data_IF_022317076706
#
_entry.id   IF_022317076706
#
_cell.length_a   1.000
_cell.length_b   1.000
_cell.length_c   1.000
_cell.angle_alpha   90.00
_cell.angle_beta   90.00
_cell.angle_gamma   90.00
#
_symmetry.space_group_name_H-M   'P 1'
#
loop_
_entity.id
_entity.type
_entity.pdbx_description
1 polymer ?
#
# COMPACT_ATOMS: atom_id res chain seq x y z
N UNK A 1 24.35 6.69 -17.23
CA UNK A 1 24.03 5.80 -16.65
C UNK A 1 22.55 5.01 -17.14
N UNK A 2 22.60 3.68 -16.47
CA UNK A 2 21.45 2.68 -16.95
C UNK A 2 20.85 2.21 -16.14
N UNK A 3 19.58 2.33 -15.69
CA UNK A 3 18.83 1.76 -14.10
C UNK A 3 18.19 1.18 -14.96
N UNK A 4 18.06 -0.20 -14.87
CA UNK A 4 17.44 -1.47 -14.57
C UNK A 4 15.96 -1.60 -13.65
N UNK A 5 14.77 -1.50 -14.28
CA UNK A 5 13.58 -1.32 -12.87
C UNK A 5 12.57 -2.38 -13.09
N UNK A 6 12.63 -3.47 -12.34
CA UNK A 6 11.63 -4.30 -11.88
C UNK A 6 10.42 -3.62 -12.08
N UNK A 7 9.49 -4.19 -13.19
CA UNK A 7 8.17 -2.95 -13.47
C UNK A 7 6.91 -4.01 -13.24
N UNK A 8 6.69 -5.51 -12.82
CA UNK A 8 6.31 -6.60 -13.37
C UNK A 8 4.98 -6.51 -12.67
N UNK A 9 4.95 -5.96 -11.44
CA UNK A 9 3.32 -5.17 -10.94
C UNK A 9 2.57 -4.28 -11.40
N UNK A 10 3.58 -3.32 -12.68
CA UNK A 10 2.39 -2.65 -14.00
C UNK A 10 1.69 -3.60 -15.19
N UNK A 11 1.15 -4.28 -14.60
CA UNK A 11 1.08 -5.52 -15.69
C UNK A 11 -0.54 -5.50 -15.86
N UNK A 12 -1.06 -5.87 -14.31
CA UNK A 12 -2.71 -5.71 -13.96
C UNK A 12 -2.77 -4.68 -14.16
N UNK A 13 -4.57 -4.77 -14.82
CA UNK A 13 -5.68 -3.69 -14.75
C UNK A 13 -6.08 -2.72 -13.86
N UNK A 14 -5.53 -3.26 -12.55
CA UNK A 14 -5.83 -2.57 -11.44
C UNK A 14 -4.62 -2.76 -10.63
N UNK A 15 -3.71 -0.98 -10.25
CA UNK A 15 -2.78 -1.34 -9.51
C UNK A 15 -3.21 -0.90 -8.41
N UNK A 16 -2.61 -2.64 -7.50
CA UNK A 16 -2.35 -2.31 -6.25
C UNK A 16 -1.19 -1.78 -5.40
N UNK A 17 -1.05 -1.98 -4.42
CA UNK A 17 -0.28 -1.31 -3.63
C UNK A 17 1.72 -1.17 -3.91
N UNK A 18 1.85 -2.43 -3.97
CA UNK A 18 3.44 -2.14 -5.23
C UNK A 18 3.07 -1.90 -6.80
N UNK A 19 2.43 -2.00 -7.25
CA UNK A 19 1.92 -1.47 -8.69
C UNK A 19 1.59 0.22 -8.46
N UNK A 20 1.00 0.62 -7.37
CA UNK A 20 0.96 1.86 -7.16
C UNK A 20 2.12 2.46 -7.12
N UNK A 21 3.37 1.83 -6.28
CA UNK A 21 4.54 2.61 -5.66
C UNK A 21 4.82 2.63 -6.91
N UNK A 22 5.45 1.99 -7.73
CA UNK A 22 5.51 1.46 -8.70
C UNK A 22 6.21 2.74 -9.79
N UNK A 23 4.44 2.74 -9.93
CA UNK A 23 4.16 3.76 -11.05
C UNK A 23 4.33 4.72 -10.46
N UNK A 24 4.08 5.31 -9.38
CA UNK A 24 4.24 6.63 -8.90
C UNK A 24 5.56 7.02 -8.80
N UNK A 25 6.54 6.36 -8.12
CA UNK A 25 8.23 6.51 -8.62
C UNK A 25 9.25 6.64 -10.17
N UNK A 26 8.15 5.36 -10.49
CA UNK A 26 8.80 5.17 -12.06
C UNK A 26 8.33 6.34 -13.18
N UNK A 27 7.21 6.76 -13.05
CA UNK A 27 6.90 7.81 -13.57
C UNK A 27 7.11 9.13 -13.53
N UNK A 28 7.47 9.62 -12.73
CA UNK A 28 8.40 10.74 -12.16
C UNK A 28 10.01 10.52 -12.53
N UNK A 29 10.33 9.60 -12.22
CA UNK A 29 12.13 9.92 -12.66
C UNK A 29 12.30 9.23 -13.86
N UNK A 30 11.33 8.74 -14.68
CA UNK A 30 11.57 9.09 -16.23
C UNK A 30 11.24 10.15 -17.07
N UNK A 31 10.69 11.04 -16.48
CA UNK A 31 10.27 12.38 -17.05
C UNK A 31 11.65 13.47 -16.43
N UNK A 32 12.02 13.26 -14.97
CA UNK A 32 12.52 14.50 -14.43
C UNK A 32 14.20 13.99 -14.41
N UNK A 33 14.12 12.91 -15.01
CA UNK A 33 15.91 12.32 -15.36
C UNK A 33 16.02 12.04 -16.82
N UNK A 34 16.11 13.18 -17.69
CA UNK A 34 15.67 12.30 -19.13
C UNK A 34 17.69 12.21 -19.50
N UNK A 35 18.56 12.63 -18.51
CA UNK A 35 19.94 11.97 -19.02
C UNK A 35 20.54 10.91 -18.32
N UNK A 36 19.27 9.69 -17.74
CA UNK A 36 19.37 8.74 -17.12
C UNK A 36 18.80 7.56 -18.29
N UNK A 37 19.09 6.15 -18.96
CA UNK A 37 18.54 5.34 -19.37
C UNK A 37 17.84 4.37 -18.78
N UNK A 38 16.71 4.19 -18.55
CA UNK A 38 15.34 3.48 -18.08
C UNK A 38 15.58 2.20 -18.80
N UNK A 39 15.97 0.81 -18.03
CA UNK A 39 15.28 -0.11 -18.81
C UNK A 39 13.87 -0.91 -17.93
N UNK A 40 13.06 -0.43 -18.20
CA UNK A 40 11.77 -1.00 -17.22
C UNK A 40 11.47 -2.88 -17.83
N UNK A 41 11.45 -3.78 -17.27
CA UNK A 41 11.49 -4.99 -17.30
C UNK A 41 10.00 -5.62 -16.51
N UNK A 42 9.14 -6.20 -17.87
CA UNK A 42 8.01 -6.99 -17.30
C UNK A 42 8.10 -8.09 -17.56
N UNK A 43 7.07 -9.17 -17.19
CA UNK A 43 7.13 -10.16 -17.08
C UNK A 43 6.07 -11.14 -18.02
N UNK A 44 5.28 -9.96 -18.50
CA UNK A 44 3.95 -9.77 -19.71
C UNK A 44 4.36 -8.23 -20.12
N UNK A 45 3.15 -8.10 -20.83
CA UNK A 45 2.64 -6.67 -21.35
C UNK A 45 1.96 -6.01 -20.21
N UNK A 46 2.26 -4.62 -20.44
CA UNK A 46 1.91 -3.66 -19.10
C UNK A 46 0.51 -2.86 -19.66
N UNK A 47 -0.55 -3.51 -18.79
CA UNK A 47 -1.73 -2.37 -19.37
C UNK A 47 -1.97 -1.08 -18.50
N UNK A 48 -0.82 -0.77 -17.93
CA UNK A 48 -0.72 0.69 -17.47
C UNK A 48 0.00 1.88 -18.80
N UNK A 49 -0.53 2.70 -18.63
CA UNK A 49 -0.14 3.68 -19.82
C UNK A 49 1.52 4.59 -19.05
N UNK A 50 2.67 3.63 -19.32
CA UNK A 50 3.84 4.34 -19.36
C UNK A 50 4.03 5.77 -20.38
N UNK A 51 4.79 6.45 -20.03
CA UNK A 51 5.32 7.80 -21.39
C UNK A 51 6.29 7.44 -21.70
N UNK A 52 5.97 7.32 -23.04
CA UNK A 52 7.49 7.05 -24.11
C UNK A 52 7.84 8.30 -24.32
N UNK A 53 9.16 8.00 -24.18
CA UNK A 53 10.48 9.08 -23.80
C UNK A 53 11.54 8.00 -24.52
N UNK A 54 12.63 8.85 -24.90
CA UNK A 54 13.75 8.62 -25.71
C UNK A 54 14.53 7.81 -24.80
N UNK A 55 14.32 8.20 -23.84
CA UNK A 55 15.47 7.69 -22.24
C UNK A 55 14.72 6.36 -21.62
N UNK A 56 14.02 6.21 -22.10
CA UNK A 56 13.24 5.03 -21.75
C UNK A 56 12.74 3.51 -22.52
N UNK A 57 13.32 2.24 -22.44
CA UNK A 57 13.04 1.37 -22.69
C UNK A 57 12.47 -0.07 -22.21
N UNK A 58 11.62 -0.11 -22.68
CA UNK A 58 10.26 -1.23 -22.21
C UNK A 58 11.18 -2.57 -22.72
N UNK A 59 11.22 -4.06 -21.90
CA UNK A 59 11.61 -4.67 -22.11
C UNK A 59 10.77 -5.89 -21.36
N UNK A 60 9.95 -6.91 -22.22
CA UNK A 60 8.88 -8.33 -22.03
C UNK A 60 10.14 -9.37 -21.63
N UNK A 61 10.32 -9.89 -20.65
CA UNK A 61 10.34 -11.35 -20.58
C UNK A 61 10.46 -12.26 -19.92
N UNK A 62 10.19 -13.52 -20.40
CA UNK A 62 9.43 -14.52 -19.12
C UNK A 62 10.64 -15.09 -18.45
N UNK A 63 9.76 -15.96 -17.81
CA UNK A 63 8.73 -16.38 -17.96
C UNK A 63 7.67 -15.55 -16.65
N UNK A 64 6.48 -15.48 -17.18
CA UNK A 64 5.47 -15.11 -16.42
C UNK A 64 5.51 -15.38 -14.99
N UNK A 65 5.92 -14.40 -13.62
CA UNK A 65 5.40 -14.42 -12.35
C UNK A 65 4.69 -15.00 -12.02
N UNK A 66 3.60 -16.23 -11.71
CA UNK A 66 2.71 -16.36 -11.32
C UNK A 66 2.74 -17.79 -10.31
N UNK A 67 4.23 -18.09 -10.16
CA UNK A 67 4.61 -19.04 -9.12
C UNK A 67 5.93 -18.83 -8.19
N UNK A 68 5.88 -19.23 -6.98
CA UNK A 68 7.27 -19.29 -6.65
C UNK A 68 8.46 -19.80 -7.32
N UNK A 69 8.52 -21.21 -8.10
CA UNK A 69 9.49 -21.15 -9.28
C UNK A 69 9.88 -20.60 -10.06
N UNK A 70 8.76 -20.09 -10.75
CA UNK A 70 8.80 -18.99 -12.02
C UNK A 70 9.23 -17.49 -11.43
N UNK A 71 9.03 -17.25 -9.98
CA UNK A 71 10.13 -16.17 -9.75
C UNK A 71 11.54 -16.39 -9.21
N UNK A 72 11.79 -17.55 -9.01
CA UNK A 72 12.95 -18.24 -9.01
C UNK A 72 13.75 -18.03 -10.39
N UNK A 73 13.16 -18.87 -11.42
CA UNK A 73 13.60 -18.63 -12.82
C UNK A 73 13.80 -17.19 -13.21
N UNK A 74 12.96 -16.26 -12.78
CA UNK A 74 12.87 -14.71 -13.84
C UNK A 74 14.23 -14.41 -12.97
N UNK A 75 14.24 -14.27 -11.34
CA UNK A 75 15.28 -13.24 -11.21
C UNK A 75 16.37 -13.92 -10.98
N UNK A 76 17.17 -15.09 -11.26
CA UNK A 76 17.97 -15.95 -11.04
C UNK A 76 18.54 -15.89 -12.21
N UNK A 77 18.02 -16.58 -13.42
CA UNK A 77 18.12 -15.99 -14.81
C UNK A 77 17.99 -15.50 -16.06
N UNK A 78 16.46 -14.80 -15.86
CA UNK A 78 15.81 -13.86 -16.59
C UNK A 78 16.66 -11.98 -16.09
N UNK A 79 16.22 -11.81 -15.62
CA UNK A 79 17.10 -10.85 -14.98
C UNK A 79 18.61 -10.11 -15.46
N UNK A 80 19.74 -11.03 -14.57
CA UNK A 80 21.10 -11.10 -14.82
C UNK A 80 21.03 -11.26 -16.45
N UNK A 81 20.40 -11.29 -17.51
CA UNK A 81 20.69 -12.04 -18.70
C UNK A 81 20.39 -10.25 -18.91
N UNK A 82 18.95 -9.32 -18.81
CA UNK A 82 18.67 -8.17 -19.22
C UNK A 82 19.91 -6.99 -18.44
N UNK A 83 20.49 -7.73 -17.46
CA UNK A 83 21.31 -6.68 -16.72
C UNK A 83 22.42 -6.61 -17.39
N UNK A 84 22.72 -7.44 -18.16
CA UNK A 84 24.31 -8.08 -18.57
C UNK A 84 24.10 -7.31 -20.01
N UNK A 85 22.97 -7.22 -20.89
CA UNK A 85 22.76 -6.98 -21.73
C UNK A 85 22.45 -5.40 -22.79
N UNK A 86 22.00 -5.02 -21.48
CA UNK A 86 21.88 -3.95 -21.16
C UNK A 86 22.73 -2.73 -20.87
N UNK A 87 23.95 -3.39 -19.99
CA UNK A 87 24.92 -3.20 -19.50
C UNK A 87 24.37 -1.95 -18.24
N UNK A 88 23.06 -2.65 -17.42
CA UNK A 88 22.96 -1.61 -16.25
C UNK A 88 23.74 -1.53 -15.49
N UNK A 89 23.47 -0.54 -14.79
CA UNK A 89 24.54 -0.03 -13.69
C UNK A 89 24.16 -0.21 -12.31
N UNK A 90 22.32 -0.26 -12.46
CA UNK A 90 21.78 -0.32 -11.15
C UNK A 90 20.36 -1.15 -11.48
N UNK A 91 20.24 -2.12 -10.54
CA UNK A 91 18.98 -2.93 -10.72
C UNK A 91 18.15 -2.75 -9.25
N UNK A 92 16.99 -1.75 -9.58
CA UNK A 92 15.96 -1.10 -8.70
C UNK A 92 14.49 -1.86 -8.51
N UNK A 93 13.94 -2.91 -7.31
CA UNK A 93 13.25 -3.66 -7.84
C UNK A 93 12.42 -3.24 -6.49
N UNK A 94 10.99 -2.73 -7.02
CA UNK A 94 10.60 -2.52 -5.84
C UNK A 94 9.10 -2.82 -5.03
N UNK A 95 9.10 -4.42 -5.05
CA UNK A 95 8.56 -5.44 -4.35
C UNK A 95 9.40 -6.45 -3.38
N UNK A 96 10.54 -5.82 -3.35
CA UNK A 96 11.51 -6.75 -1.65
C UNK A 96 12.09 -7.72 -2.40
N UNK A 97 11.87 -8.19 -3.91
CA UNK A 97 12.64 -9.42 -4.36
C UNK A 97 13.73 -8.58 -4.91
N UNK A 98 14.84 -9.91 -5.21
CA UNK A 98 16.37 -9.30 -6.02
C UNK A 98 16.71 -10.27 -6.78
N UNK A 99 17.88 -10.16 -7.34
CA UNK A 99 18.57 -11.53 -8.27
C UNK A 99 19.80 -11.99 -7.40
N UNK A 100 20.40 -12.57 -6.79
CA UNK A 100 21.40 -13.23 -6.17
C UNK A 100 22.56 -13.68 -6.83
N UNK A 101 22.46 -13.89 -8.47
CA UNK A 101 23.03 -14.15 -9.02
C UNK A 101 24.02 -13.08 -9.88
N UNK A 102 23.21 -12.05 -9.93
CA UNK A 102 23.39 -10.55 -10.34
C UNK A 102 24.55 -10.24 -9.64
N UNK A 103 25.38 -9.46 -10.40
CA UNK A 103 27.10 -8.43 -9.77
C UNK A 103 26.31 -6.97 -9.87
N UNK A 104 25.15 -6.52 -10.61
CA UNK A 104 25.10 -5.38 -10.58
C UNK A 104 24.42 -5.08 -9.62
N UNK A 105 25.08 -3.97 -8.76
CA UNK A 105 24.48 -3.06 -7.96
C UNK A 105 22.73 -3.03 -7.99
N UNK A 106 22.48 -3.24 -6.51
CA UNK A 106 20.63 -3.53 -6.55
C UNK A 106 20.19 -2.70 -5.18
N UNK A 107 19.19 -1.82 -5.61
CA UNK A 107 18.00 -1.07 -4.60
C UNK A 107 17.03 -1.95 -4.40
N UNK A 108 16.81 -2.35 -3.22
CA UNK A 108 15.23 -3.03 -3.59
C UNK A 108 14.22 -2.38 -2.25
N UNK A 109 13.04 -2.39 -2.32
CA UNK A 109 12.07 -1.76 -1.51
C UNK A 109 11.44 -2.75 -0.57
N UNK A 110 11.53 -2.62 0.40
CA UNK A 110 10.93 -4.55 1.34
C UNK A 110 9.44 -3.17 2.25
N UNK A 111 8.31 -3.50 1.72
CA UNK A 111 7.27 -2.80 2.31
C UNK A 111 6.79 -3.39 3.68
N UNK A 112 6.80 -4.85 4.01
CA UNK A 112 6.43 -5.03 5.20
C UNK A 112 7.27 -5.96 5.48
N UNK A 113 6.80 -6.90 6.26
CA UNK A 113 7.60 -7.92 6.95
C UNK A 113 6.14 -9.14 7.76
N UNK A 114 4.87 -9.09 6.73
CA UNK A 114 3.91 -9.71 7.51
C UNK A 114 4.13 -10.87 7.45
N UNK A 115 4.53 -11.42 6.18
CA UNK A 115 4.84 -13.09 6.40
C UNK A 115 6.25 -13.61 7.03
N UNK A 116 6.65 -12.91 8.40
CA UNK A 116 7.57 -13.76 8.99
C UNK A 116 6.51 -13.93 10.30
N UNK A 117 5.60 -12.35 10.52
CA UNK A 117 4.87 -12.67 11.75
C UNK A 117 3.47 -13.15 11.79
N UNK A 118 3.06 -13.53 10.38
CA UNK A 118 1.64 -14.49 10.53
C UNK A 118 2.23 -14.60 8.92
N UNK A 119 2.26 -15.76 9.10
CA UNK A 119 3.07 -16.97 8.19
C UNK A 119 1.46 -17.54 7.61
N UNK A 120 1.03 -17.66 8.41
CA UNK A 120 -0.74 -18.24 8.24
C UNK A 120 -1.23 -17.51 7.10
N UNK A 121 -1.14 -16.22 7.23
CA UNK A 121 -2.00 -15.35 6.05
C UNK A 121 -1.82 -15.72 4.30
N UNK A 122 -0.58 -16.48 4.37
CA UNK A 122 -0.36 -16.94 3.02
C UNK A 122 -0.67 -18.28 2.54
N UNK A 123 -0.33 -18.94 1.29
CA UNK A 123 -0.23 -20.02 0.81
C UNK A 123 1.03 -20.12 1.25
N UNK A 124 0.71 -21.65 1.59
CA UNK A 124 2.34 -22.14 2.54
C UNK A 124 3.54 -22.44 1.37
N UNK A 125 3.49 -22.38 0.50
CA UNK A 125 4.76 -22.79 -0.94
C UNK A 125 4.81 -21.13 -0.66
N UNK A 126 4.15 -19.80 -1.05
CA UNK A 126 4.58 -18.81 -0.92
C UNK A 126 5.70 -18.50 0.39
N UNK A 127 5.06 -18.52 1.37
CA UNK A 127 5.11 -17.70 2.92
C UNK A 127 6.88 -18.80 3.08
N UNK A 128 6.85 -20.21 2.72
CA UNK A 128 8.30 -20.80 3.06
C UNK A 128 9.13 -20.12 1.61
N UNK A 129 8.69 -19.68 0.38
CA UNK A 129 9.21 -19.31 -0.54
C UNK A 129 10.19 -17.50 -0.01
N UNK A 130 9.40 -16.87 1.23
CA UNK A 130 9.82 -15.46 1.13
C UNK A 130 10.24 -15.26 2.15
N UNK A 131 10.37 -16.10 3.33
CA UNK A 131 10.68 -16.59 4.41
C UNK A 131 12.24 -16.70 4.55
N UNK A 132 12.49 -17.51 2.95
CA UNK A 132 13.52 -18.53 2.98
C UNK A 132 14.74 -17.33 1.90
N UNK A 133 14.05 -16.61 1.04
CA UNK A 133 15.03 -15.67 0.22
C UNK A 133 14.71 -14.24 0.34
N UNK A 134 13.67 -13.89 1.15
CA UNK A 134 14.16 -12.42 1.47
C UNK A 134 15.18 -11.84 2.21
N UNK A 135 15.20 -12.45 3.12
CA UNK A 135 16.55 -12.36 4.27
C UNK A 135 17.75 -12.22 3.65
N UNK A 136 17.73 -12.88 2.23
CA UNK A 136 19.05 -13.27 1.47
C UNK A 136 18.64 -12.17 0.14
N UNK A 137 17.93 -11.67 -0.05
CA UNK A 137 17.60 -10.89 -0.93
C UNK A 137 18.24 -9.48 -0.36
N UNK A 138 17.43 -8.99 1.02
CA UNK A 138 18.12 -8.15 1.89
C UNK A 138 19.90 -7.96 2.27
N UNK A 139 20.22 -9.18 2.15
CA UNK A 139 21.56 -9.16 2.41
C UNK A 139 22.24 -8.53 1.23
N UNK A 140 21.63 -9.40 0.33
CA UNK A 140 22.55 -9.42 -1.33
C UNK A 140 22.12 -7.55 -1.61
N UNK A 141 21.08 -7.14 -1.39
CA UNK A 141 20.89 -5.37 -2.00
C UNK A 141 21.87 -4.60 -1.54
N UNK A 142 22.27 -3.61 -2.21
CA UNK A 142 23.30 -2.53 -2.02
C UNK A 142 22.89 -1.79 -0.78
N UNK A 143 21.51 -1.50 -0.93
CA UNK A 143 20.42 -0.60 -0.57
C UNK A 143 19.14 -1.30 -0.14
N UNK A 144 18.49 -0.86 1.23
CA UNK A 144 17.02 -1.49 0.70
C UNK A 144 16.27 0.35 1.56
N UNK A 145 15.33 0.34 0.53
CA UNK A 145 14.30 0.91 1.02
C UNK A 145 13.35 1.20 1.32
N UNK A 146 12.27 1.16 2.54
CA UNK A 146 11.58 0.73 3.29
C UNK A 146 10.31 2.06 3.59
N UNK A 147 9.14 1.90 4.08
CA UNK A 147 7.88 2.95 3.93
C UNK A 147 7.67 3.00 5.06
N UNK A 148 8.32 2.82 5.99
CA UNK A 148 7.73 3.05 7.03
C UNK A 148 9.39 3.36 7.98
N UNK A 149 8.97 3.58 9.17
CA UNK A 149 10.46 3.53 10.84
C UNK A 149 9.99 2.63 11.14
N UNK A 150 8.52 2.10 11.25
CA UNK A 150 8.51 0.81 12.04
C UNK A 150 9.18 -0.30 11.17
N UNK A 151 8.80 -0.53 9.41
CA UNK A 151 9.10 -1.30 8.91
C UNK A 151 10.91 -1.29 8.74
N UNK A 152 11.41 -0.44 8.82
CA UNK A 152 13.20 -0.48 8.89
C UNK A 152 13.42 -0.67 10.32
N UNK A 153 12.92 -0.60 11.39
CA UNK A 153 13.14 -1.15 12.58
C UNK A 153 12.65 -2.89 12.75
N UNK A 154 12.13 -3.27 11.71
CA UNK A 154 11.47 -4.64 11.73
C UNK A 154 12.31 -5.29 10.87
N UNK A 155 12.85 -4.91 9.79
CA UNK A 155 13.83 -5.53 9.10
C UNK A 155 15.20 -5.35 9.66
N UNK A 156 15.76 -4.67 10.72
CA UNK A 156 16.50 -4.11 11.53
C UNK A 156 16.78 -5.48 12.07
N UNK A 157 15.68 -6.02 12.72
CA UNK A 157 15.29 -6.98 14.01
C UNK A 157 15.30 -8.60 13.76
N UNK A 158 14.88 -8.61 12.26
CA UNK A 158 14.19 -9.88 12.08
C UNK A 158 15.63 -10.54 11.12
N UNK A 159 16.10 -9.06 10.24
CA UNK A 159 17.59 -9.61 9.24
C UNK A 159 18.67 -9.33 10.15
N UNK A 160 19.04 -8.71 10.79
CA UNK A 160 20.22 -8.53 11.66
C UNK A 160 20.87 -7.39 10.80
N UNK A 161 20.01 -6.35 9.64
CA UNK A 161 20.52 -5.68 8.74
C UNK A 161 20.86 -4.21 9.49
N UNK A 162 22.04 -4.15 8.79
CA UNK A 162 22.68 -2.71 9.06
C UNK A 162 21.79 -1.45 8.75
N UNK A 163 21.63 -0.16 10.26
CA UNK A 163 20.17 0.58 10.13
C UNK A 163 20.64 1.10 9.29
N UNK A 164 21.84 1.42 8.36
CA UNK A 164 22.96 2.56 7.31
C UNK A 164 22.13 1.74 6.54
N UNK A 165 22.32 0.69 5.90
CA UNK A 165 21.84 0.09 4.62
C UNK A 165 20.28 0.29 4.48
N UNK A 166 19.30 0.74 5.23
CA UNK A 166 17.92 0.59 4.76
C UNK A 166 17.34 2.21 5.05
N UNK A 167 16.93 2.78 4.05
CA UNK A 167 16.41 4.23 3.98
C UNK A 167 14.82 4.56 3.99
N UNK A 168 14.27 4.88 4.81
CA UNK A 168 12.91 5.27 5.47
C UNK A 168 12.39 6.30 3.99
N UNK A 169 11.55 5.91 3.44
CA UNK A 169 10.63 6.88 2.21
C UNK A 169 9.17 6.69 2.56
N UNK A 170 8.60 7.70 2.97
CA UNK A 170 7.44 7.64 2.93
C UNK A 170 6.45 7.47 1.94
N UNK A 171 5.34 6.79 1.56
CA UNK A 171 4.48 6.85 0.24
C UNK A 171 4.03 8.21 0.53
N UNK A 172 3.37 8.65 -1.09
CA UNK A 172 2.03 9.57 -1.18
C UNK A 172 0.90 9.11 -1.12
N UNK A 173 -0.33 9.97 -0.97
CA UNK A 173 -1.57 9.63 -2.29
C UNK A 173 -1.98 10.61 -3.00
N UNK A 174 -2.77 10.05 -4.34
CA UNK A 174 -2.99 10.81 -4.96
C UNK A 174 -3.93 12.25 -5.03
N UNK A 175 -3.35 13.17 -5.89
CA UNK A 175 -3.98 14.34 -5.96
C UNK A 175 -5.83 14.41 -5.55
N UNK A 176 -6.08 13.47 -6.30
CA UNK A 176 -7.61 13.48 -6.37
C UNK A 176 -8.29 13.47 -5.25
N UNK A 177 -7.90 12.65 -3.94
CA UNK A 177 -7.93 12.64 -2.62
C UNK A 177 -8.02 14.23 -2.57
N UNK A 178 -9.25 14.72 -1.73
CA UNK A 178 -9.25 15.86 -1.54
C UNK A 178 -10.70 16.62 -0.45
N UNK A 179 -10.63 17.67 -0.30
CA UNK A 179 -11.69 17.38 0.55
C UNK A 179 -12.93 17.62 -0.30
N UNK A 180 -14.47 17.43 -0.41
CA UNK A 180 -15.31 17.58 -1.45
C UNK A 180 -16.51 18.45 -0.80
N UNK A 181 -17.21 19.19 -1.85
CA UNK A 181 -18.22 19.87 -1.41
C UNK A 181 -19.44 19.16 -0.69
N UNK A 182 -20.28 19.57 -0.27
CA UNK A 182 -21.30 19.19 0.50
C UNK A 182 -22.14 18.55 -0.89
N UNK A 183 -22.40 19.12 -1.74
CA UNK A 183 -23.12 18.82 -3.08
C UNK A 183 -23.03 16.91 -2.97
N UNK A 184 -21.60 17.68 -3.59
CA UNK A 184 -20.81 16.18 -3.98
C UNK A 184 -20.94 15.12 -2.93
N UNK A 185 -20.81 15.46 -1.84
CA UNK A 185 -20.96 14.28 -0.45
C UNK A 185 -22.35 14.20 -0.72
N UNK A 186 -23.82 14.90 -0.32
CA UNK A 186 -24.56 14.31 -0.38
C UNK A 186 -25.04 13.35 -1.67
N UNK A 187 -24.64 13.47 -2.69
CA UNK A 187 -25.06 12.98 -3.84
C UNK A 187 -24.47 11.88 -3.78
N UNK A 188 -23.02 11.65 -3.36
CA UNK A 188 -22.30 10.31 -3.33
C UNK A 188 -22.95 9.41 -2.31
N UNK A 189 -23.37 9.98 -1.37
CA UNK A 189 -24.70 9.01 0.17
C UNK A 189 -25.65 8.61 -0.25
N UNK A 190 -26.31 9.26 -1.09
CA UNK A 190 -27.79 8.82 -2.00
C UNK A 190 -27.13 7.53 -2.28
N UNK A 191 -26.52 7.76 -3.51
CA UNK A 191 -26.34 6.63 -4.33
C UNK A 191 -25.79 5.70 -3.38
N UNK A 192 -25.01 5.66 -2.46
CA UNK A 192 -24.21 4.50 -1.87
C UNK A 192 -24.90 3.99 -0.33
N UNK A 193 -25.60 5.05 0.29
CA UNK A 193 -26.51 4.58 1.61
C UNK A 193 -27.71 5.35 1.95
N UNK A 194 -28.40 5.80 1.19
CA UNK A 194 -29.47 6.22 0.99
C UNK A 194 -29.76 7.67 1.71
N UNK A 195 -28.44 8.39 1.62
CA UNK A 195 -27.99 9.78 2.46
C UNK A 195 -28.02 9.70 3.81
N UNK A 196 -27.59 8.59 4.27
CA UNK A 196 -26.48 8.06 5.42
C UNK A 196 -25.44 7.95 5.50
N UNK A 197 -25.15 8.96 6.74
CA UNK A 197 -23.58 9.19 6.51
C UNK A 197 -23.14 7.37 6.69
N UNK A 198 -22.00 7.67 6.62
CA UNK A 198 -21.44 6.02 6.96
C UNK A 198 -19.77 6.19 7.17
N UNK A 199 -19.14 5.03 7.77
CA UNK A 199 -18.02 4.18 7.88
C UNK A 199 -17.81 3.98 6.54
N UNK A 200 -15.80 4.26 6.47
CA UNK A 200 -15.61 3.33 5.32
C UNK A 200 -14.66 2.78 5.57
N UNK A 201 -14.55 1.87 5.05
CA UNK A 201 -13.12 0.63 5.26
C UNK A 201 -13.04 0.57 3.81
N UNK A 202 -11.44 0.31 3.47
CA UNK A 202 -10.32 0.11 2.26
C UNK A 202 -9.81 -0.53 2.09
N UNK A 203 -9.78 -1.37 1.32
CA UNK A 203 -8.68 -2.48 1.61
C UNK A 203 -9.17 -3.84 0.24
N UNK A 204 -7.95 -5.01 0.26
CA UNK A 204 -8.02 -6.28 0.13
C UNK A 204 -8.68 -6.74 0.96
N UNK A 205 -10.08 -7.77 0.73
CA UNK A 205 -10.42 -8.38 1.94
C UNK A 205 -9.35 -9.24 2.61
N UNK A 206 -8.23 -9.57 2.97
CA UNK A 206 -7.51 -10.01 3.67
C UNK A 206 -7.63 -10.21 5.16
N UNK A 207 -7.35 -11.65 5.26
CA UNK A 207 -7.35 -11.66 7.17
C UNK A 207 -6.95 -10.24 7.66
N UNK A 208 -5.56 -10.03 7.26
CA UNK A 208 -4.50 -9.11 7.72
C UNK A 208 -5.45 -7.50 8.04
N UNK A 209 -6.60 -7.65 7.22
CA UNK A 209 -6.95 -6.23 7.02
C UNK A 209 -7.96 -6.36 8.22
N UNK A 210 -8.61 -7.16 8.69
CA UNK A 210 -9.02 -7.41 9.92
C UNK A 210 -10.82 -6.97 9.60
N UNK A 211 -11.39 -7.37 8.85
CA UNK A 211 -12.41 -6.58 8.22
C UNK A 211 -13.56 -7.50 9.19
N UNK A 212 -13.30 -8.73 9.50
CA UNK A 212 -14.43 -9.46 10.17
C UNK A 212 -14.35 -8.94 11.62
N UNK A 213 -13.47 -8.46 12.43
CA UNK A 213 -13.72 -7.60 13.59
C UNK A 213 -14.50 -6.60 13.67
N UNK A 214 -13.91 -5.65 12.54
CA UNK A 214 -14.79 -4.35 12.45
C UNK A 214 -16.18 -4.33 11.99
N UNK A 215 -16.78 -5.72 11.32
CA UNK A 215 -18.13 -5.93 11.11
C UNK A 215 -18.75 -6.29 12.49
N UNK A 216 -17.57 -7.54 13.43
CA UNK A 216 -18.91 -7.55 14.32
C UNK A 216 -19.22 -6.74 15.04
N UNK A 217 -17.70 -5.45 15.02
CA UNK A 217 -17.25 -4.15 16.38
C UNK A 217 -18.93 -3.58 16.04
N UNK A 218 -18.90 -3.34 14.65
CA UNK A 218 -20.23 -1.96 14.07
C UNK A 218 -21.44 -2.99 14.64
N UNK A 219 -21.43 -4.43 14.10
CA UNK A 219 -22.95 -4.72 14.64
C UNK A 219 -23.27 -4.82 15.96
N UNK A 220 -22.45 -4.75 16.95
CA UNK A 220 -22.71 -4.15 18.52
C UNK A 220 -23.20 -3.26 18.76
N UNK A 221 -22.81 -2.18 17.59
CA UNK A 221 -23.38 -1.04 18.24
C UNK A 221 -25.47 -1.05 17.87
N UNK A 222 -26.00 -0.57 19.10
CA UNK A 222 -27.58 -0.38 18.99
C UNK A 222 -27.70 0.65 17.89
N UNK A 223 -28.18 0.18 17.15
CA UNK A 223 -29.13 0.78 16.10
C UNK A 223 -28.61 1.84 15.51
N UNK A 224 -27.76 1.77 14.81
CA UNK A 224 -26.41 3.02 14.67
C UNK A 224 -27.10 3.81 13.62
N UNK A 225 -26.92 5.15 13.76
CA UNK A 225 -27.64 6.25 12.71
C UNK A 225 -26.46 6.10 11.39
N UNK A 226 -25.06 5.48 11.61
CA UNK A 226 -24.28 5.83 10.72
C UNK A 226 -23.78 4.24 9.89
N UNK A 227 -23.99 4.49 8.55
CA UNK A 227 -23.84 2.93 7.45
C UNK A 227 -22.27 2.08 7.98
N UNK A 228 -22.04 1.36 7.26
CA UNK A 228 -20.91 0.84 7.17
C UNK A 228 -20.32 0.52 5.75
N UNK A 229 -19.36 0.62 5.00
CA UNK A 229 -19.41 0.77 3.39
C UNK A 229 -17.77 -0.15 3.01
N UNK A 230 -17.87 -1.21 2.16
CA UNK A 230 -16.74 -1.90 2.35
C UNK A 230 -16.39 -1.70 0.74
N UNK A 231 -15.01 -1.48 0.57
CA UNK A 231 -14.33 -0.94 -0.64
C UNK A 231 -13.67 -1.98 -1.00
N UNK A 232 -13.58 -3.14 -1.77
CA UNK A 232 -12.55 -4.06 -1.76
C UNK A 232 -12.87 -5.34 -2.21
N UNK A 233 -11.61 -6.42 -2.72
CA UNK A 233 -12.45 -7.53 -3.27
C UNK A 233 -11.54 -8.50 -2.59
N UNK A 234 -11.94 -9.88 -2.29
CA UNK A 234 -11.36 -10.68 -1.92
C UNK A 234 -10.84 -11.32 -2.41
N UNK A 235 -8.92 -11.57 -2.03
CA UNK A 235 -7.84 -11.94 -2.76
C UNK A 235 -7.86 -13.38 -2.85
N UNK A 236 -8.56 -14.12 -1.94
CA UNK A 236 -8.50 -15.68 -1.95
C UNK A 236 -10.31 -16.28 -1.80
N UNK A 237 -10.42 -17.11 -2.68
CA UNK A 237 -11.68 -17.45 -1.94
C UNK A 237 -12.41 -18.31 -1.11
N UNK A 238 -11.21 -18.66 -0.28
CA UNK A 238 -11.54 -19.31 1.61
C UNK A 238 -11.73 -18.44 2.11
N UNK A 239 -11.79 -16.64 1.99
CA UNK A 239 -12.38 -16.20 3.29
C UNK A 239 -13.50 -15.84 3.21
N UNK A 240 -14.42 -16.30 3.87
CA UNK A 240 -15.86 -16.22 3.71
C UNK A 240 -16.59 -15.00 4.87
N UNK A 241 -16.26 -13.77 5.12
CA UNK A 241 -16.88 -12.53 5.57
C UNK A 241 -18.35 -13.12 5.84
N UNK A 242 -18.28 -13.14 6.88
CA UNK A 242 -19.45 -13.38 7.92
C UNK A 242 -20.32 -12.13 8.42
N UNK A 243 -21.76 -11.74 8.01
CA UNK A 243 -22.36 -11.02 8.45
C UNK A 243 -23.52 -11.65 9.13
N UNK A 244 -24.22 -10.68 10.06
CA UNK A 244 -25.21 -11.28 11.33
C UNK A 244 -26.36 -10.89 9.97
N UNK A 245 -27.42 -11.39 10.23
CA UNK A 245 -28.67 -10.65 9.16
C UNK A 245 -29.44 -10.02 10.13
N UNK A 246 -29.27 -9.74 11.27
CA UNK A 246 -29.69 -8.55 11.62
C UNK A 246 -28.53 -7.22 11.32
N UNK A 247 -29.66 -6.49 10.72
CA UNK A 247 -28.50 -5.21 10.65
C UNK A 247 -27.71 -5.17 9.38
N UNK A 248 -27.28 -6.10 8.49
CA UNK A 248 -26.70 -6.45 7.27
C UNK A 248 -27.29 -5.39 5.98
N UNK A 249 -28.28 -5.09 6.28
CA UNK A 249 -29.03 -3.85 5.41
C UNK A 249 -28.02 -2.87 5.64
N UNK A 250 -27.46 -2.78 6.66
CA UNK A 250 -26.70 -1.31 7.09
C UNK A 250 -25.15 -2.20 6.36
N UNK A 251 -24.70 -2.14 6.16
CA UNK A 251 -23.57 -2.74 5.16
C UNK A 251 -23.41 -3.31 4.21
N UNK A 252 -22.79 -1.97 2.95
CA UNK A 252 -22.47 -1.83 2.13
C UNK A 252 -21.18 -2.92 1.54
N UNK A 253 -21.27 -3.46 0.65
CA UNK A 253 -20.40 -3.89 -0.05
C UNK A 253 -19.68 -3.03 -1.96
N UNK A 254 -19.37 -2.80 -1.77
CA UNK A 254 -19.20 -2.07 -3.15
C UNK A 254 -18.11 -2.71 -4.27
N UNK A 255 -17.54 -3.78 -3.54
CA UNK A 255 -16.03 -4.15 -4.48
C UNK A 255 -15.60 -3.82 -4.88
N UNK A 256 -14.50 -3.33 -5.92
CA UNK A 256 -13.59 -2.40 -6.38
C UNK A 256 -14.08 -1.36 -7.05
N UNK A 257 -13.50 -0.56 -6.46
CA UNK A 257 -13.88 0.94 -7.56
C UNK A 257 -13.00 1.60 -8.05
N UNK A 258 -13.20 2.64 -9.13
CA UNK A 258 -11.91 3.45 -9.53
C UNK A 258 -11.27 4.48 -8.93
N UNK A 259 -10.25 4.62 -9.38
CA UNK A 259 -9.73 5.83 -8.12
C UNK A 259 -10.64 6.63 -7.92
N UNK A 260 -11.26 7.47 -9.14
CA UNK A 260 -11.90 8.82 -8.92
C UNK A 260 -13.20 8.15 -8.01
N UNK A 261 -14.24 6.91 -8.44
CA UNK A 261 -14.83 6.82 -7.40
C UNK A 261 -14.69 6.76 -5.85
N UNK A 262 -13.54 5.80 -6.01
CA UNK A 262 -13.05 5.62 -4.54
C UNK A 262 -12.69 7.38 -3.81
N UNK A 263 -12.42 8.38 -4.16
CA UNK A 263 -12.16 9.29 -3.47
C UNK A 263 -13.46 9.66 -3.44
N UNK A 264 -14.62 9.77 -4.24
CA UNK A 264 -15.41 10.82 -4.43
C UNK A 264 -16.20 9.78 -2.63
N UNK A 265 -16.34 8.53 -2.52
CA UNK A 265 -16.43 7.88 -1.51
C UNK A 265 -15.84 7.82 -0.25
N UNK A 266 -14.46 8.04 -0.49
CA UNK A 266 -14.23 8.48 0.61
C UNK A 266 -14.27 9.77 1.12
N UNK A 267 -14.03 10.75 0.41
CA UNK A 267 -14.36 12.34 0.86
C UNK A 267 -15.64 12.74 1.47
N UNK A 268 -16.80 11.45 1.45
CA UNK A 268 -18.33 11.64 1.21
C UNK A 268 -18.22 10.71 3.14
N UNK A 269 -17.50 10.44 3.19
CA UNK A 269 -17.71 9.22 4.39
C UNK A 269 -17.70 10.23 5.89
N UNK A 270 -18.13 9.43 7.09
CA UNK A 270 -18.03 10.13 8.54
C UNK A 270 -16.96 9.58 8.89
N UNK A 271 -15.96 8.83 8.53
CA UNK A 271 -14.49 8.53 8.88
C UNK A 271 -14.18 6.93 7.87
N UNK A 272 -13.13 6.97 7.83
CA UNK A 272 -12.41 6.03 7.71
C UNK A 272 -11.87 4.68 8.97
N UNK A 273 -12.75 3.61 8.60
CA UNK A 273 -11.68 2.59 9.59
C UNK A 273 -11.05 1.73 9.37
N UNK A 274 -10.14 1.78 9.87
CA UNK A 274 -8.70 1.11 9.23
C UNK A 274 -7.85 0.24 10.73
N UNK A 275 -8.34 -0.83 10.62
CA UNK A 275 -8.15 -1.47 11.95
C UNK A 275 -7.32 -2.88 11.35
N UNK A 276 -6.27 -3.18 10.77
CA UNK A 276 -5.68 -4.05 10.39
C UNK A 276 -4.85 -4.68 11.33
N UNK A 277 -4.12 -5.32 11.56
CA UNK A 277 -3.36 -6.26 12.60
C UNK A 277 -1.98 -5.82 12.08
N UNK A 278 -1.86 -5.53 10.86
CA UNK A 278 -0.35 -5.60 10.56
C UNK A 278 -0.14 -4.98 8.88
N UNK A 279 0.29 -4.04 9.19
CA UNK A 279 0.78 -2.99 7.52
C UNK A 279 2.04 -2.40 8.09
N UNK A 280 2.59 -2.05 6.65
CA UNK A 280 4.08 -1.40 6.25
C UNK A 280 3.85 -0.04 6.52
N UNK A 281 2.54 0.76 5.75
CA UNK A 281 2.84 1.77 5.43
C UNK A 281 0.73 2.73 6.00
N UNK A 282 0.20 1.89 5.06
CA UNK A 282 -1.27 2.39 5.21
C UNK A 282 -2.07 3.02 4.12
N UNK A 283 -1.63 3.40 3.18
CA UNK A 283 -2.00 4.15 1.76
C UNK A 283 -3.54 4.59 1.97
N UNK A 284 -4.47 3.78 2.91
CA UNK A 284 -5.59 5.09 2.97
C UNK A 284 -5.94 5.46 3.73
N UNK A 285 -4.83 5.97 4.96
CA UNK A 285 -4.97 6.29 5.57
C UNK A 285 -4.80 8.19 5.31
N UNK A 286 -3.12 7.81 4.66
CA UNK A 286 -3.19 9.25 3.58
C UNK A 286 -3.76 9.70 2.83
N UNK A 287 -4.65 9.09 2.02
CA UNK A 287 -5.73 9.48 1.59
C UNK A 287 -7.26 9.35 1.96
N UNK A 288 -7.49 9.02 3.14
CA UNK A 288 -8.03 9.89 4.09
C UNK A 288 -7.86 11.44 4.70
N UNK A 289 -6.83 11.00 4.92
CA UNK A 289 -6.10 12.55 5.37
C UNK A 289 -6.02 13.50 4.24
N UNK A 290 -6.06 13.58 3.44
CA UNK A 290 -6.07 14.25 2.07
C UNK A 290 -7.62 14.57 1.77
N UNK A 291 -8.18 13.52 2.17
CA UNK A 291 -9.87 13.93 1.96
C UNK A 291 -10.65 15.25 3.56
N UNK A 292 -9.79 15.22 4.42
CA UNK A 292 -9.60 15.45 5.37
C UNK A 292 -11.30 15.44 6.48
N UNK A 293 -11.36 13.53 6.19
CA UNK A 293 -11.88 12.72 7.02
C UNK A 293 -11.29 12.22 8.35
N UNK A 294 -12.00 12.18 9.31
CA UNK A 294 -11.52 11.58 10.95
C UNK A 294 -10.85 10.63 10.56
N UNK A 295 -10.31 9.45 11.34
CA UNK A 295 -9.79 7.98 11.12
C UNK A 295 -10.05 7.70 12.63
N UNK A 296 -10.32 6.56 12.22
CA UNK A 296 -9.99 4.82 13.55
C UNK A 296 -9.26 4.42 12.98
N UNK A 297 -8.20 4.13 13.62
CA UNK A 297 -7.00 3.41 13.14
C UNK A 297 -6.71 2.10 14.42
N UNK A 298 -5.99 1.18 14.02
CA UNK A 298 -5.13 0.26 14.83
C UNK A 298 -4.03 0.90 15.31
N UNK A 299 -3.49 0.73 16.61
CA UNK A 299 -2.67 1.21 17.66
C UNK A 299 -1.63 0.38 17.15
N UNK A 300 -1.34 -0.67 15.99
CA UNK A 300 -0.23 -1.61 15.47
C UNK A 300 0.73 -1.03 14.66
N UNK A 301 1.96 -1.68 14.64
CA UNK A 301 2.75 -1.56 13.31
C UNK A 301 2.90 -0.15 13.36
N UNK A 302 3.27 0.38 11.71
CA UNK A 302 3.13 1.75 11.18
C UNK A 302 1.99 2.73 11.38
N UNK A 303 1.02 2.17 12.17
CA UNK A 303 -0.61 3.53 12.11
C UNK A 303 -0.63 4.60 12.75
N UNK A 304 0.16 4.11 13.89
CA UNK A 304 0.51 5.57 15.06
C UNK A 304 1.12 6.03 14.04
N UNK A 305 2.54 6.13 13.88
CA UNK A 305 3.78 6.58 12.84
C UNK A 305 2.61 7.39 11.65
N UNK A 306 1.92 6.43 10.70
CA UNK A 306 1.59 7.20 10.01
C UNK A 306 0.25 8.71 10.17
N UNK A 307 -0.54 8.33 10.74
CA UNK A 307 -1.99 8.84 10.80
C UNK A 307 -1.07 10.17 12.41
N UNK A 308 -0.55 9.59 13.40
CA UNK A 308 -0.32 10.51 14.01
C UNK A 308 -1.43 11.23 15.40
N UNK A 309 -1.47 12.27 15.50
CA UNK A 309 -2.95 12.96 16.08
C UNK A 309 -4.22 13.11 14.56
N UNK A 310 -4.13 12.42 13.50
CA UNK A 310 -5.51 12.71 12.56
C UNK A 310 -6.60 11.14 13.38
N UNK A 311 -5.79 10.38 13.64
CA UNK A 311 -6.58 9.24 14.16
C UNK A 311 -6.63 8.97 15.74
N UNK A 312 -8.39 8.19 16.28
CA UNK A 312 -8.43 7.69 17.68
C UNK A 312 -7.87 6.30 16.95
N UNK A 313 -7.35 5.57 18.29
CA UNK A 313 -6.73 4.48 17.75
C UNK A 313 -7.67 3.32 19.00
N UNK A 314 -7.36 2.24 18.24
CA UNK A 314 -8.01 0.89 19.02
C UNK A 314 -6.65 -0.61 19.32
N UNK A 315 -7.38 -1.17 19.86
CA UNK A 315 -6.52 -2.44 20.11
C UNK A 315 -7.40 -3.32 18.37
N UNK A 316 -6.59 -3.99 17.42
CA UNK A 316 -7.05 -4.20 16.50
C UNK A 316 -7.63 -5.80 16.68
N UNK A 317 -7.24 -6.70 17.91
CA UNK A 317 -8.18 -7.59 18.42
C UNK A 317 -9.14 -7.65 19.42
N UNK A 318 -9.32 -6.45 19.50
CA UNK A 318 -10.07 -6.15 20.59
C UNK A 318 -12.01 -5.33 20.27
N UNK A 319 -12.96 -6.32 19.66
CA UNK A 319 -13.61 -5.81 19.40
C UNK A 319 -14.51 -5.10 19.80
N UNK A 320 -14.46 -5.17 21.43
CA UNK A 320 -15.01 -4.09 22.24
C UNK A 320 -14.40 -2.01 22.05
N UNK A 321 -12.95 -2.52 21.54
CA UNK A 321 -12.12 -1.37 21.61
C UNK A 321 -12.52 -0.44 19.88
N UNK A 322 -12.66 -1.21 19.59
CA UNK A 322 -13.18 -1.15 17.91
C UNK A 322 -14.67 -0.45 17.79
N UNK A 323 -15.19 -1.04 18.55
CA UNK A 323 -16.78 -0.79 19.13
C UNK A 323 -16.51 0.93 19.72
N UNK A 324 -16.19 1.01 20.58
CA UNK A 324 -16.22 2.38 21.66
C UNK A 324 -15.32 3.45 20.69
N UNK A 325 -14.58 2.76 19.75
CA UNK A 325 -13.67 4.01 18.70
C UNK A 325 -15.13 4.45 17.58
N UNK A 326 -16.22 3.23 17.44
CA UNK A 326 -16.87 3.59 16.38
C UNK A 326 -17.87 4.63 17.15
N UNK A 327 -18.16 4.39 18.12
CA UNK A 327 -19.50 5.06 18.95
C UNK A 327 -18.95 6.49 19.49
N UNK A 328 -17.85 6.42 19.78
CA UNK A 328 -17.10 8.07 19.90
C UNK A 328 -17.12 9.07 18.72
N UNK A 329 -17.19 8.22 17.42
CA UNK A 329 -17.17 8.92 15.46
C UNK A 329 -18.74 8.98 15.87
N UNK A 330 -19.26 8.58 16.26
CA UNK A 330 -21.13 8.84 15.89
C UNK A 330 -21.57 10.11 16.89
N UNK A 331 -20.96 10.04 18.22
CA UNK A 331 -21.58 11.02 19.24
C UNK A 331 -20.68 12.00 19.59
N UNK A 332 -19.50 12.53 18.92
CA UNK A 332 -18.83 13.75 19.25
C UNK A 332 -18.42 14.27 17.71
N UNK A 333 -18.91 15.14 17.70
CA UNK A 333 -18.77 16.57 16.41
C UNK A 333 -17.56 16.95 16.34
N UNK A 334 -17.28 17.75 18.10
CA UNK A 334 -16.52 18.55 17.96
C UNK A 334 -14.79 17.58 17.78
N UNK A 335 -15.00 15.97 18.63
CA UNK A 335 -13.82 15.22 18.22
C UNK A 335 -13.89 15.17 16.31
N UNK A 336 -14.81 14.78 15.71
CA UNK A 336 -14.53 14.74 14.31
C UNK A 336 -13.91 15.95 13.58
N UNK A 337 -14.74 17.50 13.90
CA UNK A 337 -14.02 18.55 13.09
C UNK A 337 -12.70 18.13 13.59
N UNK A 338 -11.99 18.43 15.02
CA UNK A 338 -10.37 18.11 15.41
C UNK A 338 -9.84 17.04 14.19
N UNK A 339 -10.46 15.95 14.33
CA UNK A 339 -9.51 14.89 13.41
C UNK A 339 -9.53 15.59 12.08
N UNK A 340 -10.24 16.07 11.57
CA UNK A 340 -10.46 16.55 10.25
C UNK A 340 -9.68 17.39 9.93
N UNK A 341 -9.61 18.74 10.54
CA UNK A 341 -8.47 19.34 11.08
C UNK A 341 -7.12 18.49 10.94
N UNK A 342 -6.88 18.20 12.10
CA UNK A 342 -5.21 17.65 11.98
C UNK A 342 -4.84 16.34 10.77
N UNK A 343 -6.24 15.89 10.06
CA UNK A 343 -5.84 14.93 8.98
C UNK A 343 -5.43 15.58 7.63
N UNK A 344 -5.83 16.78 7.44
CA UNK A 344 -5.69 17.68 6.36
C UNK A 344 -4.15 18.31 6.94
N UNK A 345 -3.69 19.13 7.93
CA UNK A 345 -2.88 19.37 8.00
C UNK A 345 -1.51 18.28 7.85
N UNK A 346 -1.68 16.82 8.72
CA UNK A 346 -0.73 15.88 8.73
C UNK A 346 -0.62 15.27 7.19
N UNK A 347 -2.01 15.12 6.45
CA UNK A 347 -1.54 15.02 5.08
C UNK A 347 -0.19 15.73 4.09
N UNK A 348 0.43 16.70 4.46
CA UNK A 348 1.33 17.55 4.15
C UNK A 348 2.69 16.89 3.86
N UNK A 349 2.80 16.14 4.76
CA UNK A 349 3.92 15.26 5.08
C UNK A 349 4.40 14.12 4.13
N UNK A 350 3.41 13.67 3.57
CA UNK A 350 3.00 12.93 2.16
C UNK A 350 2.69 13.28 1.19
N UNK A 351 4.07 12.96 0.31
CA UNK A 351 3.70 13.45 -0.89
C UNK A 351 4.84 11.96 -2.12
N UNK A 352 3.78 12.09 -2.86
CA UNK A 352 4.71 11.03 -4.10
C UNK A 352 5.87 11.83 -4.95
N UNK A 353 6.00 13.41 -5.11
CA UNK A 353 6.88 13.86 -5.47
C UNK A 353 8.52 14.30 -4.73
N UNK A 354 7.52 14.33 -3.04
CA UNK A 354 9.14 13.90 -2.16
C UNK A 354 9.61 12.35 -2.23
N UNK A 355 8.58 11.13 -2.08
CA UNK A 355 8.96 9.74 -2.42
C UNK A 355 9.95 10.24 -3.53
N UNK A 356 9.32 9.75 -4.47
CA UNK A 356 10.17 9.89 -5.58
C UNK A 356 11.30 10.73 -5.45
N UNK A 357 11.95 12.05 -5.14
CA UNK A 357 12.67 12.31 -5.03
C UNK A 357 13.96 11.99 -4.28
N UNK A 358 13.50 11.71 -2.76
CA UNK A 358 14.07 10.97 -1.38
C UNK A 358 14.63 9.35 -2.20
N UNK A 359 13.82 8.84 -2.85
CA UNK A 359 14.33 7.14 -2.92
C UNK A 359 15.04 7.52 -4.30
N UNK A 360 14.79 8.46 -5.11
CA UNK A 360 15.87 8.69 -6.47
C UNK A 360 17.27 8.99 -5.62
N UNK A 361 17.52 9.75 -4.91
CA UNK A 361 18.60 10.27 -4.10
C UNK A 361 19.96 8.80 -3.45
N UNK A 362 18.72 7.74 -2.98
CA UNK A 362 19.30 6.52 -2.66
C UNK A 362 19.43 5.85 -3.91
N UNK A 363 19.08 5.82 -4.91
CA UNK A 363 19.21 5.12 -6.52
C UNK A 363 20.29 5.45 -7.19
N UNK A 364 20.68 6.80 -7.22
CA UNK A 364 21.51 7.83 -7.84
C UNK A 364 22.62 7.52 -7.06
N UNK A 365 22.44 7.84 -5.69
CA UNK A 365 23.89 7.54 -5.75
C UNK A 365 24.63 6.21 -4.79
N UNK A 366 23.47 4.95 -4.97
CA UNK A 366 24.20 3.73 -5.07
C UNK A 366 24.75 3.57 -6.81
N UNK A 367 24.49 4.14 -7.75
CA UNK A 367 24.64 3.76 -9.43
C UNK A 367 26.00 4.29 -8.99
N UNK A 368 26.27 4.95 -8.44
CA UNK A 368 27.60 6.18 -9.00
C UNK A 368 29.41 5.48 -8.20
N UNK A 369 28.83 4.78 -7.05
CA UNK A 369 29.64 3.66 -5.85
C UNK A 369 29.90 3.03 -6.93
#
# INVERSE_FOLDING_TARGET
MVIAINCRHLTPNKLEGFGTYTYELVTRWIKEHNEVNFVLIFDREPTVVIPELPNVKKVIIGPPTRHPLLYWIWFEWSIPRILKRYKATLFFSPDGYNSLRSRVPSVITVHDLNFEHNPADLPKVLGWYLRKFVPKFVEKATRVLTVSAYSKQDITKCYRCASEKISTVYNGANEIYQPLSEDVKITTRKRISNNRPYFLFVGSLHPRKNVQRLITAYQGINNPSVDLVIVGSAMWRDHQISVDPNGADRIHFLGYLAQKELAEVMGSALALTYVPYFEGFGIPLVEAMRCGIPILAANTTCLPEIAGNAAIYCDPFNVQEIQTGLEQLIENDTLRIQLSENSINRATEFSWDQAAKQSWEVIYTTANT
#
